data_IF_484600401438
#
_entry.id   IF_484600401438
#
_cell.length_a   1.000
_cell.length_b   1.000
_cell.length_c   1.000
_cell.angle_alpha   90.00
_cell.angle_beta   90.00
_cell.angle_gamma   90.00
#
_symmetry.space_group_name_H-M   'P 1'
#
loop_
_entity.id
_entity.type
_entity.pdbx_description
1 polymer ?
#
# COMPACT_ATOMS: atom_id res chain seq x y z
N UNK A 1 53.00 -28.67 -35.50
CA UNK A 1 51.24 -29.10 -35.23
C UNK A 1 50.84 -28.69 -34.11
N UNK A 2 50.06 -27.29 -34.72
CA UNK A 2 49.05 -26.33 -33.80
C UNK A 2 48.21 -25.72 -34.16
N UNK A 3 47.44 -25.81 -35.41
CA UNK A 3 46.82 -25.26 -36.18
C UNK A 3 45.08 -25.57 -36.31
N UNK A 4 45.33 -26.90 -36.09
CA UNK A 4 43.96 -28.11 -36.80
C UNK A 4 43.39 -28.52 -35.68
N UNK A 5 43.27 -28.30 -34.58
CA UNK A 5 42.79 -29.15 -33.26
C UNK A 5 41.75 -27.99 -32.64
N UNK A 6 41.59 -26.72 -33.37
CA UNK A 6 40.60 -25.36 -32.16
C UNK A 6 39.29 -25.92 -33.03
N UNK A 7 39.39 -26.29 -34.32
CA UNK A 7 38.48 -25.92 -35.28
C UNK A 7 36.74 -26.94 -34.82
N UNK A 8 37.42 -28.13 -33.93
CA UNK A 8 36.02 -29.05 -34.08
C UNK A 8 35.56 -28.59 -32.78
N UNK A 9 36.27 -27.98 -31.83
CA UNK A 9 35.06 -27.30 -30.57
C UNK A 9 34.51 -26.08 -30.70
N UNK A 10 34.58 -25.25 -32.00
CA UNK A 10 34.29 -24.20 -32.14
C UNK A 10 32.75 -24.41 -32.89
N UNK A 11 33.01 -25.65 -33.73
CA UNK A 11 31.76 -26.18 -34.63
C UNK A 11 30.65 -26.83 -33.78
N UNK A 12 31.08 -27.33 -32.68
CA UNK A 12 30.07 -27.81 -31.71
C UNK A 12 29.27 -27.14 -30.69
N UNK A 13 30.22 -25.69 -30.40
CA UNK A 13 29.69 -24.85 -29.48
C UNK A 13 28.58 -23.75 -29.84
N UNK A 14 29.06 -23.91 -31.50
CA UNK A 14 28.08 -22.24 -31.95
C UNK A 14 26.37 -23.04 -32.48
N UNK A 15 26.84 -24.49 -32.70
CA UNK A 15 25.44 -25.13 -33.11
C UNK A 15 24.28 -25.40 -31.61
N UNK A 16 25.41 -26.04 -30.87
CA UNK A 16 24.38 -25.54 -29.44
C UNK A 16 23.34 -24.05 -28.53
N UNK A 17 24.44 -23.38 -28.72
CA UNK A 17 24.13 -22.24 -28.65
C UNK A 17 22.81 -21.49 -29.81
N UNK A 18 23.10 -21.94 -30.53
CA UNK A 18 21.63 -21.56 -31.75
C UNK A 18 20.52 -21.98 -31.70
N UNK A 19 20.29 -23.97 -30.86
CA UNK A 19 19.74 -24.36 -30.99
C UNK A 19 19.01 -24.09 -29.30
N UNK A 20 19.29 -24.08 -28.23
CA UNK A 20 18.84 -23.38 -27.17
C UNK A 20 18.56 -21.79 -27.64
N UNK A 21 18.47 -20.94 -28.19
CA UNK A 21 18.01 -19.69 -28.84
C UNK A 21 16.85 -20.54 -29.30
N UNK A 22 16.89 -21.45 -30.85
CA UNK A 22 15.76 -21.59 -31.36
C UNK A 22 14.40 -22.52 -30.17
N UNK A 23 15.08 -23.55 -29.26
CA UNK A 23 14.12 -24.00 -28.67
C UNK A 23 13.41 -22.85 -27.72
N UNK A 24 13.95 -22.00 -27.28
CA UNK A 24 13.53 -20.66 -26.62
C UNK A 24 12.65 -19.95 -27.17
N UNK A 25 12.90 -19.82 -29.01
CA UNK A 25 11.60 -18.90 -29.39
C UNK A 25 10.73 -19.59 -29.82
N UNK A 26 10.68 -21.03 -29.30
CA UNK A 26 9.82 -22.23 -29.91
C UNK A 26 9.09 -22.24 -28.55
N UNK A 27 9.60 -22.44 -27.30
CA UNK A 27 8.63 -22.45 -26.27
C UNK A 27 8.16 -21.10 -26.09
N UNK A 28 8.24 -19.78 -26.30
CA UNK A 28 8.14 -18.74 -26.29
C UNK A 28 6.98 -18.58 -26.65
N UNK A 29 6.80 -19.12 -27.98
CA UNK A 29 5.92 -18.79 -29.23
C UNK A 29 4.61 -20.06 -28.56
N UNK A 30 5.02 -20.80 -28.26
CA UNK A 30 3.79 -22.08 -27.67
C UNK A 30 3.41 -21.60 -26.66
N UNK A 31 4.22 -20.58 -25.63
CA UNK A 31 3.50 -20.60 -24.56
C UNK A 31 2.72 -19.25 -24.97
N UNK A 32 2.83 -18.75 -25.69
CA UNK A 32 2.31 -17.46 -26.12
C UNK A 32 0.69 -17.95 -26.83
N UNK A 33 0.66 -19.15 -27.53
CA UNK A 33 -0.31 -19.13 -28.26
C UNK A 33 -1.28 -19.55 -27.32
N UNK A 34 -0.57 -20.56 -26.19
CA UNK A 34 -1.31 -21.31 -25.49
C UNK A 34 -2.10 -20.15 -24.45
N UNK A 35 -1.21 -19.29 -24.46
CA UNK A 35 -2.08 -18.21 -23.78
C UNK A 35 -2.93 -17.17 -24.40
N UNK A 36 -2.83 -16.98 -25.53
CA UNK A 36 -3.77 -16.55 -26.77
C UNK A 36 -5.19 -17.27 -26.77
N UNK A 37 -4.80 -18.88 -26.79
CA UNK A 37 -6.31 -19.57 -26.80
C UNK A 37 -7.18 -19.72 -25.16
N UNK A 38 -5.77 -19.71 -24.32
CA UNK A 38 -6.85 -19.44 -23.14
C UNK A 38 -7.27 -18.39 -22.89
N UNK A 39 -6.98 -17.09 -23.11
CA UNK A 39 -7.73 -15.70 -22.97
C UNK A 39 -8.36 -15.41 -24.20
N UNK A 40 -8.76 -16.39 -25.34
CA UNK A 40 -9.76 -16.53 -26.41
C UNK A 40 -10.93 -17.50 -26.16
N UNK A 41 -10.48 -18.30 -25.41
CA UNK A 41 -11.79 -19.16 -24.66
C UNK A 41 -12.19 -18.65 -23.54
N UNK A 42 -11.15 -18.21 -22.95
CA UNK A 42 -11.92 -17.71 -21.62
C UNK A 42 -12.84 -16.45 -21.87
N UNK A 43 -12.78 -15.42 -23.18
CA UNK A 43 -13.51 -14.35 -23.62
C UNK A 43 -14.65 -14.82 -24.08
N UNK A 44 -14.71 -16.15 -24.88
CA UNK A 44 -16.01 -16.39 -25.22
C UNK A 44 -16.66 -17.35 -24.45
N UNK A 45 -16.42 -17.77 -22.79
CA UNK A 45 -17.02 -18.40 -21.85
C UNK A 45 -17.36 -17.39 -21.07
N UNK A 46 -17.08 -16.58 -20.71
CA UNK A 46 -17.13 -15.28 -19.74
C UNK A 46 -17.60 -14.02 -20.38
N UNK A 47 -19.14 -14.36 -20.33
CA UNK A 47 -20.37 -13.27 -19.86
C UNK A 47 -20.34 -12.34 -20.83
N UNK A 48 -21.01 -11.62 -21.31
CA UNK A 48 -21.23 -10.56 -22.08
C UNK A 48 -22.09 -10.00 -20.65
N UNK A 49 -21.00 -8.66 -19.81
CA UNK A 49 -21.91 -8.11 -18.34
C UNK A 49 -22.30 -6.54 -19.15
N UNK A 50 -23.77 -6.79 -19.36
CA UNK A 50 -24.27 -5.71 -19.85
C UNK A 50 -23.91 -4.63 -18.75
N UNK A 51 -23.73 -4.78 -17.54
CA UNK A 51 -23.52 -3.31 -16.71
C UNK A 51 -22.09 -2.77 -17.19
N UNK A 52 -21.01 -3.49 -18.17
CA UNK A 52 -19.84 -2.43 -18.19
C UNK A 52 -19.55 -1.62 -19.00
N UNK A 53 -19.55 -0.36 -18.70
CA UNK A 53 -19.10 0.85 -19.25
C UNK A 53 -18.81 0.42 -20.82
N UNK A 54 -17.87 -0.30 -20.91
CA UNK A 54 -17.26 -0.43 -22.49
C UNK A 54 -17.24 -1.84 -22.83
N UNK A 55 -18.17 -2.26 -23.91
CA UNK A 55 -18.58 -3.50 -24.19
C UNK A 55 -17.20 -4.53 -24.49
N UNK A 56 -15.93 -4.11 -25.03
CA UNK A 56 -14.73 -4.37 -25.12
C UNK A 56 -13.58 -4.89 -23.47
N UNK A 57 -14.48 -4.25 -22.69
CA UNK A 57 -13.49 -4.88 -21.55
C UNK A 57 -14.25 -6.34 -21.48
N UNK A 58 -13.41 -7.09 -20.61
CA UNK A 58 -13.00 -8.32 -20.25
C UNK A 58 -12.42 -8.21 -18.90
N UNK A 59 -13.15 -9.11 -18.05
CA UNK A 59 -13.22 -9.48 -17.12
C UNK A 59 -12.08 -9.53 -16.23
N UNK A 60 -10.97 -10.17 -16.72
CA UNK A 60 -9.56 -10.85 -16.06
C UNK A 60 -9.39 -11.68 -14.84
N UNK A 61 -10.09 -11.36 -13.87
CA UNK A 61 -10.53 -12.05 -12.74
C UNK A 61 -11.56 -12.20 -11.53
N UNK A 62 -11.52 -12.41 -10.53
CA UNK A 62 -12.52 -11.63 -8.97
C UNK A 62 -11.92 -12.19 -8.02
N UNK A 63 -12.22 -11.30 -7.05
CA UNK A 63 -11.71 -10.30 -5.70
C UNK A 63 -11.95 -12.04 -5.13
N UNK A 64 -10.51 -12.29 -4.39
CA UNK A 64 -10.35 -13.47 -3.40
C UNK A 64 -10.91 -13.36 -1.91
N UNK A 65 -9.84 -12.18 -1.64
CA UNK A 65 -10.38 -11.50 -0.38
C UNK A 65 -10.26 -9.99 -0.06
N UNK A 66 -10.64 -9.13 0.96
CA UNK A 66 -10.55 -8.11 0.83
C UNK A 66 -10.14 -7.95 2.48
N UNK A 67 -9.27 -6.90 2.22
CA UNK A 67 -8.72 -6.02 3.90
C UNK A 67 -8.25 -4.68 3.70
N UNK A 68 -8.33 -4.71 5.42
CA UNK A 68 -7.46 -3.28 5.68
C UNK A 68 -6.70 -3.40 6.61
N UNK A 69 -5.61 -2.65 6.45
CA UNK A 69 -5.23 -2.45 7.93
C UNK A 69 -4.82 -1.02 8.75
N UNK A 70 -5.92 -1.34 9.48
CA UNK A 70 -7.11 -0.34 10.54
C UNK A 70 -5.29 0.88 11.55
N UNK A 71 -4.32 -0.49 11.48
CA UNK A 71 -3.17 0.06 12.14
C UNK A 71 -2.19 0.47 10.89
N UNK A 72 -1.26 1.51 10.83
CA UNK A 72 -0.38 1.67 9.78
C UNK A 72 0.58 0.64 9.78
N UNK A 73 1.12 -0.03 8.94
CA UNK A 73 2.38 -1.58 9.11
C UNK A 73 1.55 -2.20 10.04
N UNK A 74 0.67 -2.68 10.65
CA UNK A 74 0.22 -3.12 11.51
C UNK A 74 -0.69 -4.52 10.82
N UNK A 75 -1.16 -5.89 11.33
CA UNK A 75 -2.18 -7.26 10.80
C UNK A 75 -3.09 -6.14 10.48
N UNK A 76 -3.86 -7.05 9.40
CA UNK A 76 -4.66 -6.70 8.15
C UNK A 76 -5.68 -7.11 9.45
N UNK A 77 -7.16 -6.59 8.83
CA UNK A 77 -8.41 -7.14 9.42
C UNK A 77 -9.44 -7.58 7.80
N UNK A 78 -9.49 -8.75 7.71
CA UNK A 78 -10.49 -8.90 7.24
C UNK A 78 -12.24 -8.55 6.75
N UNK A 79 -12.55 -8.21 5.46
CA UNK A 79 -13.41 -7.33 5.01
C UNK A 79 -14.71 -7.87 4.27
N UNK A 80 -15.73 -8.15 4.13
CA UNK A 80 -16.64 -8.58 3.23
C UNK A 80 -17.10 -7.62 2.58
N UNK A 81 -17.07 -6.00 2.51
CA UNK A 81 -17.11 -4.74 1.88
C UNK A 81 -16.32 -3.71 2.57
N UNK A 82 -16.14 -2.93 1.16
CA UNK A 82 -15.14 -1.96 1.25
C UNK A 82 -15.80 -0.79 0.70
N UNK A 83 -16.07 0.57 0.89
CA UNK A 83 -16.34 1.78 0.35
C UNK A 83 -14.77 2.52 0.00
N UNK A 84 -14.63 3.02 -0.99
CA UNK A 84 -13.39 3.88 -1.17
C UNK A 84 -13.87 5.06 -0.95
N UNK A 85 -12.83 6.04 -0.68
CA UNK A 85 -13.02 7.50 -0.40
C UNK A 85 -11.60 8.46 -0.71
N UNK A 86 -11.78 9.33 -0.96
CA UNK A 86 -10.98 10.25 -1.13
C UNK A 86 -9.37 9.95 0.07
N UNK A 87 -10.09 9.93 1.12
CA UNK A 87 -9.06 9.36 2.49
C UNK A 87 -8.61 7.88 2.72
N UNK A 88 -8.90 7.34 1.69
CA UNK A 88 -8.81 5.42 1.29
C UNK A 88 -10.02 4.78 1.64
N UNK A 89 -9.52 3.43 1.75
CA UNK A 89 -11.10 2.33 2.08
C UNK A 89 -11.50 2.67 3.60
N UNK A 90 -12.59 2.32 3.25
CA UNK A 90 -13.42 2.51 4.45
C UNK A 90 -14.34 1.19 4.77
N UNK A 91 -14.20 0.56 5.72
CA UNK A 91 -15.60 -0.75 6.06
C UNK A 91 -16.69 0.13 7.31
N UNK A 92 -17.74 -0.81 7.47
CA UNK A 92 -18.28 -0.78 8.40
C UNK A 92 -18.62 -2.16 9.34
N UNK A 93 -17.93 -2.18 10.96
CA UNK A 93 -17.67 -3.39 11.24
C UNK A 93 -18.76 -2.61 12.76
N UNK A 94 -19.17 -3.61 13.00
CA UNK A 94 -19.97 -3.20 14.88
C UNK A 94 -20.27 -2.24 14.73
N UNK A 95 -21.17 -1.11 13.74
CA UNK A 95 -21.53 -0.07 13.97
C UNK A 95 -20.36 1.25 13.68
N UNK A 96 -19.09 0.80 14.16
CA UNK A 96 -18.19 1.90 13.74
C UNK A 96 -17.75 1.80 12.25
N UNK A 97 -17.34 2.99 11.39
CA UNK A 97 -16.53 2.89 10.28
C UNK A 97 -14.79 2.67 10.25
N UNK A 98 -14.17 1.75 10.21
CA UNK A 98 -12.86 1.82 9.99
C UNK A 98 -12.50 2.07 8.81
N UNK A 99 -11.62 2.97 9.39
CA UNK A 99 -10.77 3.14 7.72
C UNK A 99 -9.36 2.60 8.07
N UNK A 100 -8.91 2.45 6.77
CA UNK A 100 -7.43 2.00 6.37
C UNK A 100 -6.61 3.26 6.74
N UNK A 101 -5.64 2.74 7.76
CA UNK A 101 -4.50 2.96 8.50
C UNK A 101 -5.01 4.51 9.44
N UNK A 102 -6.63 4.12 9.80
CA UNK A 102 -6.50 4.84 10.91
C UNK A 102 -5.75 5.12 11.94
N UNK A 103 -5.03 4.13 12.25
CA UNK A 103 -4.16 4.41 13.50
C UNK A 103 -2.62 4.33 13.00
N UNK A 104 -1.90 5.14 13.49
CA UNK A 104 -0.59 5.19 13.07
C UNK A 104 0.60 4.83 14.45
N UNK A 105 1.42 4.43 14.71
CA UNK A 105 2.76 4.24 15.66
C UNK A 105 3.70 5.59 15.39
N UNK A 106 3.60 6.38 16.48
CA UNK A 106 4.45 7.78 16.61
C UNK A 106 5.74 7.03 17.69
N UNK A 107 7.10 7.83 17.45
CA UNK A 107 7.55 8.05 18.84
C UNK A 107 7.97 9.18 18.86
N UNK A 108 7.54 9.32 20.17
CA UNK A 108 7.54 10.87 21.23
C UNK A 108 9.04 11.62 20.67
N UNK A 109 9.71 10.39 21.11
CA UNK A 109 11.31 10.87 21.46
C UNK A 109 12.29 11.09 19.95
N UNK A 110 11.80 10.71 18.74
CA UNK A 110 12.21 11.34 17.55
C UNK A 110 11.42 11.75 16.90
N UNK A 111 9.91 11.70 17.40
CA UNK A 111 8.67 12.93 16.34
C UNK A 111 8.57 12.21 15.27
N UNK A 112 8.63 10.49 14.75
CA UNK A 112 8.59 9.88 13.58
C UNK A 112 7.44 8.86 14.18
N UNK A 113 6.89 8.60 12.66
CA UNK A 113 6.00 7.49 12.68
C UNK A 113 7.01 6.05 11.76
N UNK A 114 6.29 5.29 12.67
CA UNK A 114 6.78 3.99 12.74
C UNK A 114 6.18 2.88 11.60
N UNK A 115 7.04 2.19 11.08
CA UNK A 115 6.96 1.53 10.16
C UNK A 115 7.59 -0.01 10.31
N UNK A 116 6.99 -0.86 9.27
CA UNK A 116 7.94 -2.28 9.54
C UNK A 116 9.37 -2.39 9.35
N UNK A 117 9.95 -1.29 8.72
CA UNK A 117 10.94 -0.82 8.11
C UNK A 117 11.76 -0.26 9.70
N UNK A 118 11.31 0.46 10.41
CA UNK A 118 11.71 1.01 11.72
C UNK A 118 11.78 -0.38 12.63
N UNK A 119 10.22 -1.13 13.16
CA UNK A 119 10.16 -1.76 13.43
C UNK A 119 9.60 -2.82 13.36
N UNK A 120 10.21 -4.08 13.02
CA UNK A 120 9.20 -5.34 12.19
C UNK A 120 8.03 -6.19 13.02
N UNK A 121 8.53 -5.90 14.35
CA UNK A 121 7.17 -6.59 15.28
C UNK A 121 5.80 -5.76 15.02
N UNK A 122 5.67 -4.58 14.49
CA UNK A 122 4.85 -3.78 14.09
C UNK A 122 3.74 -4.28 13.78
N UNK A 123 3.80 -5.65 12.52
CA UNK A 123 3.03 -6.27 12.07
C UNK A 123 2.00 -7.24 12.22
N UNK A 124 2.25 -6.98 13.56
CA UNK A 124 1.90 -8.03 14.43
C UNK A 124 0.85 -7.72 15.43
N UNK A 125 0.92 -6.28 15.04
CA UNK A 125 -0.24 -5.41 16.31
C UNK A 125 -1.16 -5.24 15.57
N UNK A 126 -2.53 -6.11 15.88
CA UNK A 126 -3.66 -5.91 15.69
C UNK A 126 -4.56 -4.34 16.45
N UNK A 127 -5.75 -4.10 15.25
CA UNK A 127 -6.62 -3.40 16.09
C UNK A 127 -7.76 -4.17 15.49
N UNK A 128 -8.57 -4.12 16.58
CA UNK A 128 -10.24 -4.89 16.24
C UNK A 128 -10.84 -4.22 17.00
N UNK A 129 -12.08 -4.20 16.00
CA UNK A 129 -13.25 -3.58 16.77
C UNK A 129 -14.51 -3.85 17.47
N UNK A 130 -14.89 -3.41 18.57
CA UNK A 130 -15.37 -4.37 19.64
C UNK A 130 -17.02 -3.68 19.50
N UNK A 131 -17.19 -2.20 19.71
CA UNK A 131 -18.44 -1.35 19.40
C UNK A 131 -17.95 -0.24 19.19
N UNK A 132 -19.45 0.42 18.36
CA UNK A 132 -19.59 1.37 17.85
C UNK A 132 -18.29 2.71 18.49
N UNK A 133 -17.55 2.42 19.61
CA UNK A 133 -16.88 3.42 20.06
C UNK A 133 -15.65 2.94 20.69
N UNK A 134 -15.96 1.58 21.30
CA UNK A 134 -14.78 0.69 21.63
C UNK A 134 -13.16 -0.20 20.72
N UNK A 135 -12.53 0.26 20.86
CA UNK A 135 -11.17 -0.22 19.81
C UNK A 135 -10.33 -1.22 20.78
N UNK A 136 -9.65 -2.45 20.37
CA UNK A 136 -8.94 -3.08 20.90
C UNK A 136 -7.67 -3.74 20.32
N UNK A 137 -6.36 -2.88 20.75
CA UNK A 137 -5.29 -3.11 20.36
C UNK A 137 -4.50 -4.87 21.08
N UNK A 138 -4.35 -5.41 19.76
CA UNK A 138 -3.42 -6.54 20.78
C UNK A 138 -2.43 -7.14 19.60
N UNK A 139 -1.17 -7.86 20.75
CA UNK A 139 -0.22 -8.52 20.05
C UNK A 139 -0.06 -9.89 20.94
N UNK A 140 -0.73 -10.97 20.60
CA UNK A 140 -0.56 -11.94 20.65
C UNK A 140 -1.90 -12.10 22.05
N UNK A 141 -1.13 -12.30 23.20
CA UNK A 141 -2.04 -12.45 24.62
C UNK A 141 -2.25 -11.23 24.96
N UNK A 142 -1.37 -10.14 24.74
CA UNK A 142 -1.82 -8.81 25.63
C UNK A 142 -2.33 -7.86 24.56
N UNK A 143 -3.16 -7.11 25.36
CA UNK A 143 -4.66 -6.54 25.03
C UNK A 143 -4.53 -5.50 26.10
N UNK A 144 -4.91 -4.06 25.31
CA UNK A 144 -5.41 -3.32 25.83
C UNK A 144 -7.01 -2.53 24.60
N UNK A 145 -7.74 -2.03 25.72
CA UNK A 145 -9.36 -1.66 24.98
C UNK A 145 -9.20 -0.13 25.29
N UNK A 146 -9.54 0.92 24.48
CA UNK A 146 -10.18 2.21 24.47
C UNK A 146 -11.43 2.20 24.26
N UNK A 147 -12.07 3.50 24.56
CA UNK A 147 -13.27 4.96 24.09
C UNK A 147 -12.72 5.55 23.16
N UNK A 148 -13.01 5.03 22.00
CA UNK A 148 -12.15 6.41 21.36
C UNK A 148 -13.28 7.69 21.53
N UNK A 149 -14.13 7.58 21.91
CA UNK A 149 -15.45 8.77 22.08
C UNK A 149 -14.90 9.75 23.51
N UNK A 150 -14.56 8.55 24.48
CA UNK A 150 -14.00 9.03 25.82
C UNK A 150 -12.28 9.61 25.35
N UNK A 151 -11.71 9.13 25.35
CA UNK A 151 -10.28 9.55 25.07
C UNK A 151 -10.42 11.01 24.39
N UNK A 152 -10.82 10.70 23.38
CA UNK A 152 -11.04 11.70 22.54
C UNK A 152 -11.76 13.69 22.88
N UNK A 153 -12.93 13.22 23.33
CA UNK A 153 -13.47 14.23 24.22
C UNK A 153 -12.59 14.95 25.35
N UNK A 154 -12.14 13.83 26.48
CA UNK A 154 -11.11 14.27 27.61
C UNK A 154 -10.26 14.46 27.98
N UNK A 155 -9.41 13.97 26.11
CA UNK A 155 -7.63 14.09 26.88
C UNK A 155 -7.52 14.05 24.98
N UNK A 156 -8.22 15.08 24.28
CA UNK A 156 -7.21 15.37 22.71
C UNK A 156 -6.01 16.04 22.80
N UNK A 157 -5.31 15.12 22.75
CA UNK A 157 -3.58 15.68 22.42
C UNK A 157 -3.55 15.65 20.80
N UNK A 158 -2.92 16.45 20.36
CA UNK A 158 -2.58 16.52 18.82
C UNK A 158 -1.29 16.68 19.37
N UNK A 159 -0.31 14.86 18.56
CA UNK A 159 0.77 15.14 18.73
C UNK A 159 1.25 15.74 17.54
N UNK A 160 0.74 15.61 16.22
CA UNK A 160 1.60 16.25 14.99
C UNK A 160 0.04 16.76 14.00
N UNK A 161 0.38 17.55 13.19
CA UNK A 161 -0.47 18.13 12.40
C UNK A 161 -0.19 18.73 11.09
N UNK A 162 -0.92 18.48 9.80
CA UNK A 162 -0.09 18.19 8.70
C UNK A 162 -1.18 19.19 8.12
N UNK A 163 -0.99 20.49 7.68
CA UNK A 163 -2.04 21.15 7.08
C UNK A 163 -1.73 21.91 5.30
N UNK A 164 -2.12 20.63 4.46
CA UNK A 164 -1.98 21.06 2.77
C UNK A 164 -3.03 22.27 2.42
N UNK A 165 -2.73 23.07 1.29
CA UNK A 165 -3.93 23.38 0.78
C UNK A 165 -5.48 23.17 0.36
N UNK A 166 -6.15 22.37 1.01
CA UNK A 166 -7.10 21.54 0.75
C UNK A 166 -7.49 20.75 2.19
N UNK A 167 -6.61 19.76 2.63
CA UNK A 167 -6.72 19.14 3.79
C UNK A 167 -5.81 19.62 5.31
N UNK A 168 -6.67 18.89 6.02
CA UNK A 168 -5.44 19.38 7.47
C UNK A 168 -5.80 17.85 8.00
N UNK A 169 -4.68 17.36 8.10
CA UNK A 169 -4.34 16.12 8.88
C UNK A 169 -3.71 16.07 10.06
N UNK A 170 -4.60 15.83 11.18
CA UNK A 170 -4.35 15.68 12.47
C UNK A 170 -4.01 14.29 13.38
N UNK A 171 -3.10 14.29 13.89
CA UNK A 171 -3.04 12.69 14.43
C UNK A 171 -3.35 13.26 15.87
N UNK A 172 -4.03 12.57 16.33
CA UNK A 172 -4.68 12.49 18.05
C UNK A 172 -4.04 11.26 18.81
N UNK A 173 -3.46 11.67 19.88
CA UNK A 173 -3.21 10.58 20.82
C UNK A 173 -4.31 9.46 21.38
N UNK A 174 -3.75 8.50 21.34
CA UNK A 174 -4.73 7.10 22.03
C UNK A 174 -4.87 7.31 23.20
N UNK A 175 -3.88 8.06 23.92
CA UNK A 175 -4.10 8.11 25.40
C UNK A 175 -2.59 7.16 26.13
N UNK A 176 -2.71 7.81 27.39
CA UNK A 176 -1.55 6.64 28.34
C UNK A 176 -1.80 4.95 28.33
N UNK A 177 -2.77 5.00 28.40
CA UNK A 177 -3.02 3.13 28.83
C UNK A 177 -2.43 2.77 27.62
N UNK A 178 -2.64 3.12 26.51
CA UNK A 178 -2.64 2.35 24.87
C UNK A 178 -0.89 2.56 24.94
N UNK A 179 -0.12 4.11 25.45
CA UNK A 179 1.25 3.92 25.13
C UNK A 179 1.93 3.07 25.88
N UNK A 180 1.42 3.08 27.36
CA UNK A 180 1.99 2.18 28.12
C UNK A 180 1.97 0.79 27.94
N UNK A 181 0.34 0.42 27.46
CA UNK A 181 0.69 -1.25 26.38
C UNK A 181 1.91 -1.30 25.43
N UNK A 182 1.84 -0.52 24.70
CA UNK A 182 2.69 -0.10 23.30
C UNK A 182 4.04 -0.79 23.35
N UNK A 183 4.11 0.32 24.52
CA UNK A 183 6.04 -0.11 25.21
C UNK A 183 6.05 -0.95 25.84
N UNK A 184 5.17 -1.53 26.82
CA UNK A 184 5.62 -2.91 27.73
C UNK A 184 5.83 -3.95 26.40
N UNK A 185 4.90 -4.07 25.84
CA UNK A 185 4.36 -5.15 24.52
C UNK A 185 5.69 -5.23 23.47
N UNK A 186 6.18 -4.15 23.11
CA UNK A 186 7.17 -3.87 21.64
C UNK A 186 8.52 -3.45 23.04
N UNK A 187 8.76 -3.79 24.06
CA UNK A 187 9.89 -3.34 25.10
C UNK A 187 10.89 -2.01 24.33
N UNK A 188 9.47 -1.25 24.80
CA UNK A 188 10.33 0.58 24.39
C UNK A 188 9.79 1.44 25.19
N UNK A 189 10.23 2.52 25.05
CA UNK A 189 9.93 3.50 25.93
C UNK A 189 8.78 5.34 25.93
N UNK A 190 8.91 5.01 24.36
CA UNK A 190 8.21 6.46 23.62
C UNK A 190 7.47 6.22 22.39
N UNK A 191 6.94 4.81 22.37
CA UNK A 191 5.85 5.44 21.30
C UNK A 191 4.91 5.47 21.94
N UNK A 192 3.83 5.92 20.76
CA UNK A 192 2.05 5.85 20.97
C UNK A 192 1.53 5.77 20.06
N UNK A 193 0.11 5.74 19.94
CA UNK A 193 -0.91 5.32 18.71
C UNK A 193 -1.32 5.93 18.39
N UNK A 194 -1.60 6.72 17.63
CA UNK A 194 -2.48 8.20 17.19
C UNK A 194 -3.53 8.06 16.56
N UNK A 195 -4.30 7.94 16.44
CA UNK A 195 -5.52 8.29 15.30
C UNK A 195 -5.81 9.12 14.27
N UNK A 196 -5.95 8.78 13.04
CA UNK A 196 -5.95 10.39 11.93
C UNK A 196 -7.13 10.89 11.77
N UNK A 197 -7.47 12.38 11.64
CA UNK A 197 -8.53 12.70 11.60
C UNK A 197 -8.18 13.87 10.20
N UNK A 198 -8.89 13.84 9.19
CA UNK A 198 -8.91 14.36 8.08
C UNK A 198 -9.76 16.07 8.05
N UNK A 199 -10.08 17.09 8.21
CA UNK A 199 -10.69 18.27 7.82
C UNK A 199 -10.49 18.98 6.59
N UNK A 200 -11.24 18.88 5.90
CA UNK A 200 -11.06 19.80 4.45
C UNK A 200 -11.18 21.14 4.85
N UNK A 201 -10.03 22.31 3.99
CA UNK A 201 -10.23 22.60 4.81
C UNK A 201 -10.48 23.56 2.92
N UNK A 202 -10.95 24.40 3.18
CA UNK A 202 -11.67 25.45 1.82
C UNK A 202 -10.62 26.98 1.95
N UNK A 203 -9.41 26.82 2.58
CA UNK A 203 -8.35 28.42 2.34
C UNK A 203 -7.39 27.87 1.35
N UNK A 204 -7.32 28.75 -0.07
CA UNK A 204 -6.18 28.77 -0.80
C UNK A 204 -4.83 29.06 0.08
N UNK A 205 -4.08 27.89 0.14
CA UNK A 205 -2.78 28.41 1.03
C UNK A 205 -1.72 28.65 0.22
N UNK A 206 -1.35 29.77 -0.12
CA UNK A 206 -0.02 30.30 -0.66
C UNK A 206 1.11 29.52 -0.71
N UNK A 207 1.37 28.92 -1.73
CA UNK A 207 2.66 27.68 -1.66
C UNK A 207 3.98 27.90 -0.51
N UNK A 208 4.04 29.38 -0.43
CA UNK A 208 5.06 30.01 0.60
C UNK A 208 4.89 29.45 1.94
N UNK A 209 3.33 28.83 2.23
CA UNK A 209 2.85 28.75 3.50
C UNK A 209 3.21 27.05 3.49
N UNK A 210 3.39 25.78 2.53
CA UNK A 210 3.15 25.02 2.69
C UNK A 210 4.37 24.07 3.04
N UNK A 211 5.79 24.64 2.95
CA UNK A 211 6.64 24.79 3.81
C UNK A 211 7.34 26.10 5.00
N UNK A 212 6.73 25.69 5.84
CA UNK A 212 7.43 26.40 6.89
C UNK A 212 8.15 24.71 6.82
N UNK A 213 9.26 24.75 6.98
CA UNK A 213 10.61 24.24 7.32
C UNK A 213 10.39 24.18 8.83
N UNK A 214 10.05 23.08 9.25
CA UNK A 214 10.79 22.33 11.03
C UNK A 214 12.24 22.61 10.66
N UNK A 215 12.83 23.34 11.62
CA UNK A 215 14.39 23.67 11.80
C UNK A 215 14.96 22.28 11.74
N UNK A 216 14.31 21.47 12.29
CA UNK A 216 14.56 20.08 12.94
C UNK A 216 14.58 18.85 12.03
N UNK A 217 13.62 19.11 10.79
CA UNK A 217 14.17 17.96 9.74
C UNK A 217 14.84 17.46 8.78
N UNK A 218 15.75 17.64 9.26
CA UNK A 218 17.16 17.13 8.64
C UNK A 218 17.25 15.72 7.83
N UNK A 219 16.17 14.86 7.78
CA UNK A 219 16.48 13.28 8.07
C UNK A 219 16.48 12.55 6.81
N UNK A 220 15.30 13.61 5.55
CA UNK A 220 15.38 12.90 4.45
C UNK A 220 16.12 13.31 3.13
N UNK A 221 16.86 14.31 2.85
CA UNK A 221 17.77 14.95 2.00
C UNK A 221 19.24 14.09 1.86
N UNK A 222 19.35 12.82 2.28
CA UNK A 222 20.90 12.07 1.53
C UNK A 222 20.11 11.11 0.93
N UNK A 223 19.86 11.33 -0.14
CA UNK A 223 20.20 10.24 -1.36
C UNK A 223 21.28 11.04 -2.09
N UNK A 224 22.05 9.86 -2.31
CA UNK A 224 23.43 10.49 -2.89
C UNK A 224 23.29 10.62 -4.32
N UNK A 225 23.73 11.65 -5.31
CA UNK A 225 23.58 11.99 -6.64
C UNK A 225 24.46 10.89 -7.38
N UNK A 226 23.76 9.54 -7.79
CA UNK A 226 24.46 8.94 -9.10
C UNK A 226 23.67 7.77 -9.55
N UNK A 227 22.37 7.69 -9.63
CA UNK A 227 21.85 6.43 -10.89
C UNK A 227 21.01 7.33 -11.75
N UNK A 228 21.14 7.10 -12.88
CA UNK A 228 20.32 7.02 -14.09
C UNK A 228 18.98 6.52 -13.88
N UNK A 229 18.39 7.79 -14.58
CA UNK A 229 16.62 8.13 -14.62
C UNK A 229 16.39 7.04 -15.57
N UNK A 230 15.82 5.58 -14.90
CA UNK A 230 14.52 4.95 -16.20
C UNK A 230 13.13 5.47 -15.39
N UNK A 231 12.88 6.10 -16.54
CA UNK A 231 11.35 6.94 -17.23
C UNK A 231 10.40 6.06 -16.03
N UNK A 232 9.92 6.37 -14.67
CA UNK A 232 9.10 5.69 -14.09
C UNK A 232 7.44 5.28 -15.16
N UNK A 233 6.91 4.46 -15.45
CA UNK A 233 5.42 4.89 -16.21
C UNK A 233 4.48 4.96 -14.67
N UNK A 234 3.79 6.02 -14.31
CA UNK A 234 2.81 6.04 -13.65
C UNK A 234 1.55 5.81 -14.00
N UNK A 235 1.15 4.25 -13.19
CA UNK A 235 0.06 3.77 -13.28
C UNK A 235 -1.29 4.41 -12.59
N UNK A 236 -2.23 5.02 -13.36
CA UNK A 236 -3.53 5.38 -12.30
C UNK A 236 -4.07 4.79 -12.08
N UNK A 237 -4.74 4.38 -11.27
CA UNK A 237 -6.55 4.05 -10.27
C UNK A 237 -6.86 4.64 -10.59
N UNK A 238 -7.85 4.34 -11.17
CA UNK A 238 -9.46 5.14 -10.54
C UNK A 238 -10.74 3.81 -10.51
N UNK A 239 -11.28 4.19 -9.64
CA UNK A 239 -12.44 3.61 -8.67
C UNK A 239 -13.88 3.98 -9.48
N UNK A 240 -14.65 3.46 -10.39
CA UNK A 240 -16.11 3.52 -10.72
C UNK A 240 -17.12 2.17 -9.99
N UNK A 241 -17.53 3.26 -9.24
CA UNK A 241 -18.85 2.29 -8.24
C UNK A 241 -17.81 1.34 -6.79
N UNK A 242 -18.41 -0.24 -6.94
CA UNK A 242 -17.56 -0.92 -6.03
C UNK A 242 -16.62 -1.50 -6.67
N UNK A 243 -16.30 -0.98 -8.04
CA UNK A 243 -14.91 -1.94 -8.31
C UNK A 243 -13.37 -0.69 -8.82
N UNK A 244 -12.29 -1.41 -8.80
CA UNK A 244 -10.96 -1.10 -8.68
C UNK A 244 -10.81 -1.52 -10.36
N UNK A 245 -10.35 -0.25 -10.42
CA UNK A 245 -9.76 -0.27 -11.89
C UNK A 245 -8.63 0.29 -11.88
N UNK A 246 -7.49 -0.17 -12.67
CA UNK A 246 -6.17 -0.01 -13.19
C UNK A 246 -5.97 0.17 -14.27
N UNK A 247 -5.70 1.47 -14.47
CA UNK A 247 -5.78 2.15 -16.07
C UNK A 247 -3.81 1.86 -16.02
N UNK A 248 -3.36 1.16 -17.30
CA UNK A 248 -2.11 1.24 -17.68
C UNK A 248 -2.43 2.00 -19.13
N UNK A 249 -1.72 3.68 -19.31
CA UNK A 249 -1.27 4.02 -20.22
C UNK A 249 0.00 3.39 -20.88
N UNK A 250 -0.05 3.25 -22.07
CA UNK A 250 1.07 2.43 -23.17
C UNK A 250 1.07 3.76 -24.01
N UNK A 251 2.43 4.72 -23.90
CA UNK A 251 2.67 5.60 -24.92
C UNK A 251 3.94 5.06 -25.48
N UNK A 252 3.18 4.38 -27.09
CA UNK A 252 3.78 4.10 -28.22
C UNK A 252 5.34 5.41 -28.55
N UNK A 253 6.17 5.33 -28.77
CA UNK A 253 6.65 6.24 -29.62
C UNK A 253 6.96 6.46 -30.82
N UNK A 254 5.74 7.20 -31.43
CA UNK A 254 6.42 7.55 -33.03
C UNK A 254 7.53 8.04 -33.31
N UNK A 255 8.43 7.03 -34.14
CA UNK A 255 9.84 7.68 -34.64
C UNK A 255 9.87 9.10 -35.11
#
# INVERSE_FOLDING_TARGET
MTLLKNWSSIITFTSGAVVMFLMRQIKYSTIYETLKEKIYNWKNNNYNISELPNPNWIKIGKVKELHIHPLASGDRTKCSKLKFTPYGAITKQKGLILQDKMFHIYDEKTKQFQNTHTRTAIQLVRADMLSESHVQFSLADYKVTIDLDKEIRDNRKIVRELKTSWIEIKYIDCGEEVAKWLNNTLCTSTLRIVRVEYDIIDEPIMEKDMMKKNTDDEAWLNISPGIIQEKRVSSSAKIFGNFLWIVHYWRRKCK
#
